data_IF_761595127454
#
_entry.id   IF_761595127454
#
_cell.length_a   1.000
_cell.length_b   1.000
_cell.length_c   1.000
_cell.angle_alpha   90.00
_cell.angle_beta   90.00
_cell.angle_gamma   90.00
#
_symmetry.space_group_name_H-M   'P 1'
#
loop_
_entity.id
_entity.type
_entity.pdbx_description
1 polymer ?
#
# COMPACT_ATOMS: atom_id res chain seq x y z
N UNK A 1 14.41 16.99 30.00
CA UNK A 1 13.29 16.13 30.74
C UNK A 1 13.00 15.57 29.37
N UNK A 2 13.15 14.21 29.61
CA UNK A 2 13.18 12.71 28.66
C UNK A 2 11.53 12.36 28.72
N UNK A 3 10.49 12.92 28.21
CA UNK A 3 9.26 12.51 28.34
C UNK A 3 9.16 10.94 27.77
N UNK A 4 9.33 9.61 28.74
CA UNK A 4 9.19 8.69 28.61
C UNK A 4 7.52 8.16 27.66
N UNK A 5 7.31 8.55 26.69
CA UNK A 5 6.30 8.29 25.82
C UNK A 5 6.03 6.71 25.72
N UNK A 6 4.99 6.05 26.13
CA UNK A 6 4.75 4.58 27.03
C UNK A 6 4.53 4.63 25.29
N UNK A 7 5.33 3.32 24.32
CA UNK A 7 5.19 2.93 23.50
C UNK A 7 3.59 1.56 23.58
N UNK A 8 2.92 2.36 21.98
CA UNK A 8 2.05 1.42 21.87
C UNK A 8 1.98 0.78 20.70
N UNK A 9 2.08 -0.81 20.89
CA UNK A 9 1.97 -1.45 20.36
C UNK A 9 0.31 -1.70 19.75
N UNK A 10 0.42 -1.48 18.60
CA UNK A 10 -0.95 -2.01 17.63
C UNK A 10 -0.81 -3.09 16.90
N UNK A 11 -2.11 -3.68 17.47
CA UNK A 11 -2.66 -5.34 17.07
C UNK A 11 -3.25 -4.84 15.77
N UNK A 12 -2.85 -4.72 14.71
CA UNK A 12 -3.51 -4.98 13.06
C UNK A 12 -3.57 -6.45 12.61
N UNK A 13 -5.46 -6.46 13.25
CA UNK A 13 -5.27 -7.75 11.90
C UNK A 13 -5.81 -7.59 10.60
N UNK A 14 -5.10 -8.53 9.94
CA UNK A 14 -5.15 -7.76 8.05
C UNK A 14 -6.97 -8.25 7.81
N UNK A 15 -7.44 -9.15 8.54
CA UNK A 15 -8.82 -9.86 8.56
C UNK A 15 -10.17 -8.88 8.89
N UNK A 16 -10.25 -7.93 10.10
CA UNK A 16 -10.67 -7.52 10.29
C UNK A 16 -10.32 -5.39 10.18
N UNK A 17 -9.35 -4.72 9.06
CA UNK A 17 -8.75 -3.43 8.93
C UNK A 17 -9.84 -3.18 8.42
N UNK A 18 -10.38 -2.11 9.11
CA UNK A 18 -11.31 -1.34 8.51
C UNK A 18 -10.90 -0.18 8.43
N UNK A 19 -11.48 0.99 7.51
CA UNK A 19 -10.81 2.06 7.20
C UNK A 19 -11.39 2.96 7.79
N UNK A 20 -11.66 4.05 8.53
CA UNK A 20 -11.91 4.69 9.34
C UNK A 20 -11.90 6.08 8.63
N UNK A 21 -11.55 6.53 8.19
CA UNK A 21 -10.82 8.24 7.49
C UNK A 21 -11.54 7.81 5.73
N UNK A 22 -12.41 8.89 5.29
CA UNK A 22 -12.65 8.70 4.07
C UNK A 22 -11.64 9.30 3.25
N UNK A 23 -10.49 10.10 3.49
CA UNK A 23 -9.56 10.73 2.66
C UNK A 23 -8.57 9.46 2.37
N UNK A 24 -8.50 8.52 3.20
CA UNK A 24 -7.26 7.03 3.26
C UNK A 24 -8.21 6.69 2.60
N UNK A 25 -9.67 6.19 2.20
CA UNK A 25 -9.81 5.36 1.52
C UNK A 25 -10.71 5.88 0.15
N UNK A 26 -10.40 7.21 -0.21
CA UNK A 26 -10.66 8.00 -1.80
C UNK A 26 -8.90 7.79 -2.55
N UNK A 27 -8.19 7.98 -1.37
CA UNK A 27 -6.50 7.72 -1.64
C UNK A 27 -6.36 5.97 -2.14
N UNK A 28 -7.10 5.41 -1.68
CA UNK A 28 -6.21 3.79 -1.70
C UNK A 28 -7.25 3.30 -2.69
N UNK A 29 -8.58 3.54 -3.14
CA UNK A 29 -9.98 3.29 -3.71
C UNK A 29 -8.64 3.04 -5.62
N UNK A 30 -8.21 3.88 -6.11
CA UNK A 30 -7.22 3.66 -7.31
C UNK A 30 -6.42 2.54 -7.04
N UNK A 31 -5.43 2.81 -6.25
CA UNK A 31 -4.57 1.17 -6.06
C UNK A 31 -5.23 0.37 -5.66
N UNK A 32 -6.10 -0.12 -5.63
CA UNK A 32 -7.13 -1.23 -5.21
C UNK A 32 -7.69 -1.62 -6.43
N UNK A 33 -7.96 -0.61 -7.56
CA UNK A 33 -8.89 -1.06 -8.57
C UNK A 33 -7.47 -1.50 -9.64
N UNK A 34 -6.30 -1.00 -9.59
CA UNK A 34 -5.35 -1.38 -10.02
C UNK A 34 -4.42 -2.53 -10.18
N UNK A 35 -4.53 -3.02 -8.99
CA UNK A 35 -4.47 -4.46 -8.37
C UNK A 35 -5.09 -5.63 -8.34
N UNK A 36 -6.33 -5.22 -8.25
CA UNK A 36 -7.40 -6.22 -8.24
C UNK A 36 -7.49 -6.25 -10.01
N UNK A 37 -7.83 -5.00 -11.03
CA UNK A 37 -7.36 -6.04 -12.70
C UNK A 37 -6.72 -6.42 -12.78
N UNK A 38 -5.50 -6.55 -12.14
CA UNK A 38 -4.15 -7.19 -12.83
C UNK A 38 -4.11 -8.81 -12.05
N UNK A 39 -4.76 -8.62 -10.66
CA UNK A 39 -4.88 -10.20 -10.39
C UNK A 39 -6.19 -10.64 -11.17
N UNK A 40 -7.23 -10.08 -11.50
CA UNK A 40 -8.12 -10.62 -12.44
C UNK A 40 -7.84 -10.55 -14.22
N UNK A 41 -6.98 -10.21 -14.55
CA UNK A 41 -6.53 -10.39 -15.76
C UNK A 41 -6.41 -12.09 -15.90
N UNK A 42 -7.61 -12.38 -17.00
CA UNK A 42 -7.58 -13.71 -17.76
C UNK A 42 -6.13 -13.78 -18.34
N UNK A 43 -5.54 -15.11 -17.88
CA UNK A 43 -4.12 -15.45 -18.51
C UNK A 43 -4.21 -15.58 -20.07
N UNK A 44 -5.41 -15.91 -20.53
CA UNK A 44 -5.33 -15.91 -21.91
C UNK A 44 -6.38 -15.34 -22.09
N UNK A 45 -6.16 -14.35 -22.93
CA UNK A 45 -7.56 -13.07 -23.28
C UNK A 45 -7.82 -13.15 -24.09
N UNK A 46 -8.78 -13.24 -24.25
CA UNK A 46 -10.01 -13.38 -25.92
C UNK A 46 -9.59 -12.48 -26.77
N UNK A 47 -9.20 -13.17 -27.85
CA UNK A 47 -8.96 -12.52 -29.35
C UNK A 47 -10.39 -11.43 -29.61
N UNK A 48 -11.06 -11.14 -29.09
CA UNK A 48 -12.19 -10.48 -29.23
C UNK A 48 -11.47 -8.56 -29.01
N UNK A 49 -11.59 -7.61 -29.61
CA UNK A 49 -11.30 -6.28 -29.37
C UNK A 49 -11.71 -5.86 -28.24
N UNK A 50 -10.99 -5.85 -27.60
CA UNK A 50 -10.76 -5.24 -25.94
C UNK A 50 -11.09 -3.83 -25.97
N UNK A 51 -12.01 -3.36 -25.10
CA UNK A 51 -12.21 -2.08 -24.75
C UNK A 51 -11.22 -0.91 -24.66
N UNK A 52 -10.82 0.32 -24.19
CA UNK A 52 -9.57 1.43 -23.96
C UNK A 52 -9.33 0.49 -22.43
N UNK A 53 -8.84 -0.57 -22.01
CA UNK A 53 -8.57 -0.38 -20.29
C UNK A 53 -7.12 -0.58 -20.80
N UNK A 54 -6.23 0.31 -19.60
CA UNK A 54 -5.04 0.25 -19.78
C UNK A 54 -4.29 -0.98 -19.93
N UNK A 55 -2.95 -1.17 -20.77
CA UNK A 55 -2.56 -1.86 -20.30
C UNK A 55 -1.69 -3.20 -18.85
N UNK A 56 -1.82 -4.08 -18.85
CA UNK A 56 -1.58 -4.82 -17.64
C UNK A 56 0.18 -4.10 -17.13
N UNK A 57 0.92 -4.17 -18.33
CA UNK A 57 2.33 -3.22 -17.98
C UNK A 57 2.20 -1.99 -17.61
N UNK A 58 1.48 -1.09 -17.88
CA UNK A 58 0.70 0.51 -17.63
C UNK A 58 0.34 0.03 -15.96
N UNK A 59 -0.39 -0.52 -16.06
CA UNK A 59 -0.86 -0.75 -13.96
C UNK A 59 0.18 -1.44 -13.34
N UNK A 60 1.20 -2.54 -13.45
CA UNK A 60 2.23 -2.63 -13.21
C UNK A 60 3.04 -1.44 -12.80
N UNK A 61 3.61 -0.91 -13.88
CA UNK A 61 4.50 0.35 -13.21
C UNK A 61 3.70 1.71 -12.57
N UNK A 62 2.76 1.54 -12.40
CA UNK A 62 2.11 2.51 -11.99
C UNK A 62 2.14 2.20 -10.12
N UNK A 63 1.22 1.10 -10.18
CA UNK A 63 1.51 0.01 -8.64
C UNK A 63 2.62 0.01 -8.03
N UNK A 64 4.39 -0.14 -9.02
CA UNK A 64 5.74 -0.30 -8.62
C UNK A 64 6.01 1.30 -8.37
N UNK A 65 5.41 2.19 -8.56
CA UNK A 65 5.85 3.47 -8.70
C UNK A 65 4.99 3.98 -7.24
N UNK A 66 3.50 3.99 -7.26
CA UNK A 66 3.05 3.95 -5.92
C UNK A 66 3.68 3.47 -4.76
N UNK A 67 4.07 2.24 -4.55
CA UNK A 67 4.81 1.38 -3.70
C UNK A 67 6.19 2.04 -3.16
N UNK A 68 6.77 2.44 -4.35
CA UNK A 68 7.85 3.42 -4.24
C UNK A 68 8.31 4.74 -3.42
N UNK A 69 6.62 4.99 -3.81
CA UNK A 69 6.58 6.22 -3.22
C UNK A 69 6.55 6.11 -1.94
N UNK A 70 5.24 5.37 -1.07
CA UNK A 70 5.26 4.92 -0.23
C UNK A 70 6.46 4.50 0.98
N UNK A 71 7.31 3.93 0.46
CA UNK A 71 8.61 2.99 1.00
C UNK A 71 9.19 4.82 1.25
N UNK A 72 9.87 5.38 0.28
CA UNK A 72 10.63 6.71 0.46
C UNK A 72 9.44 8.05 1.52
N UNK A 73 8.68 8.27 1.34
CA UNK A 73 7.81 9.20 1.98
C UNK A 73 7.21 8.52 3.46
N UNK A 74 6.85 7.08 3.63
CA UNK A 74 7.25 6.17 4.96
C UNK A 74 8.05 6.40 5.56
N UNK A 75 9.73 5.74 5.34
CA UNK A 75 10.54 6.06 5.65
C UNK A 75 11.21 7.27 6.34
N UNK A 76 11.09 8.56 5.64
CA UNK A 76 10.77 9.75 6.42
C UNK A 76 9.95 10.11 7.31
N UNK A 77 9.14 9.38 7.29
CA UNK A 77 7.66 9.95 8.51
C UNK A 77 8.32 8.98 9.25
N UNK A 78 8.54 7.63 9.43
CA UNK A 78 8.70 6.51 10.83
C UNK A 78 9.71 7.79 11.08
N UNK A 79 10.99 7.93 10.65
CA UNK A 79 12.18 8.71 11.33
C UNK A 79 11.42 9.67 12.23
N UNK A 80 10.59 10.30 12.06
CA UNK A 80 10.45 11.79 12.96
C UNK A 80 9.39 11.07 13.47
N UNK A 81 8.68 9.98 14.04
CA UNK A 81 7.62 9.36 14.55
C UNK A 81 8.52 9.01 16.08
N UNK A 82 7.45 9.50 17.24
CA UNK A 82 8.03 9.59 18.33
C UNK A 82 7.21 8.26 19.42
N UNK A 83 6.02 8.23 18.73
CA UNK A 83 5.15 6.87 19.21
C UNK A 83 4.85 5.93 18.44
N UNK A 84 4.76 5.67 17.50
CA UNK A 84 4.78 4.30 16.38
C UNK A 84 5.82 3.91 15.81
N UNK A 85 7.11 4.69 16.45
CA UNK A 85 8.09 4.33 15.26
C UNK A 85 8.12 2.82 14.81
N UNK A 86 8.06 2.06 16.51
CA UNK A 86 8.49 0.53 15.94
C UNK A 86 7.60 -0.22 14.65
N UNK A 87 6.49 0.35 14.74
CA UNK A 87 5.11 -0.03 13.78
C UNK A 87 5.16 -0.07 12.61
N UNK A 88 5.72 1.42 12.36
CA UNK A 88 6.04 2.22 11.26
C UNK A 88 6.55 0.99 10.35
N UNK A 89 7.87 1.20 11.21
CA UNK A 89 9.35 0.29 10.40
C UNK A 89 8.57 -0.98 9.68
N UNK A 90 8.29 -1.88 10.60
CA UNK A 90 7.58 -3.25 10.82
C UNK A 90 6.81 -3.33 9.65
N UNK A 91 5.71 -2.16 9.50
CA UNK A 91 4.87 -2.19 8.32
C UNK A 91 5.88 -1.88 7.00
N UNK A 92 6.45 -0.83 7.15
CA UNK A 92 7.42 -0.71 5.85
C UNK A 92 8.30 -1.98 5.52
N UNK A 93 8.68 -2.56 6.30
CA UNK A 93 9.67 -3.90 6.35
C UNK A 93 9.26 -4.57 5.66
N UNK A 94 7.67 -5.07 6.33
CA UNK A 94 6.69 -5.68 5.43
C UNK A 94 6.41 -5.72 4.22
N UNK A 95 6.04 -4.74 3.42
CA UNK A 95 6.04 -3.88 2.57
C UNK A 95 6.88 -4.39 1.40
N UNK A 96 8.04 -3.87 1.70
CA UNK A 96 9.32 -4.02 0.90
C UNK A 96 10.03 -5.31 0.59
N UNK A 97 9.65 -6.51 1.83
CA UNK A 97 9.70 -7.94 1.52
C UNK A 97 8.41 -8.76 0.58
N UNK A 98 7.25 -7.68 0.30
CA UNK A 98 6.18 -8.28 -0.53
C UNK A 98 6.73 -7.27 -2.23
N UNK A 99 7.35 -6.29 -1.75
CA UNK A 99 8.10 -5.90 -3.00
C UNK A 99 8.86 -6.30 -4.01
N UNK A 100 9.46 -7.81 -3.76
CA UNK A 100 10.84 -8.58 -4.25
C UNK A 100 10.37 -9.96 -4.18
#
# INVERSE_FOLDING_TARGET
MSTNVPSIKLKIDPRDLQIQTFTVEKLLEPLIIQVTTLVNCPQNPSSKKKGRSKRARVLLASVEEATCNLLDKGEKIAKEAVVFKEELHAALADVQKESK
#
